data_IF_061934884019
#
_entry.id   IF_061934884019
#
_cell.length_a   1.000
_cell.length_b   1.000
_cell.length_c   1.000
_cell.angle_alpha   90.00
_cell.angle_beta   90.00
_cell.angle_gamma   90.00
#
_symmetry.space_group_name_H-M   'P 1'
#
loop_
_entity.id
_entity.type
_entity.pdbx_description
1 polymer ?
#
# COMPACT_ATOMS: atom_id res chain seq x y z
N UNK A 1 -10.56 1.10 6.82
CA UNK A 1 -9.45 0.36 6.57
C UNK A 1 -9.46 -0.07 5.28
N UNK A 2 -8.09 0.48 4.97
CA UNK A 2 -7.84 0.30 3.60
C UNK A 2 -7.24 -1.28 3.34
N UNK A 3 -7.94 -1.91 2.07
CA UNK A 3 -7.21 -3.20 1.99
C UNK A 3 -6.06 -3.14 1.03
N UNK A 4 -5.14 -3.25 1.46
CA UNK A 4 -4.09 -3.79 0.67
C UNK A 4 -4.38 -5.24 0.14
N UNK A 5 -4.01 -5.07 -1.15
CA UNK A 5 -4.25 -6.31 -1.78
C UNK A 5 -3.01 -6.25 -2.68
N UNK A 6 -2.35 -7.96 -3.18
CA UNK A 6 -1.07 -7.58 -3.81
C UNK A 6 -1.70 -7.47 -5.12
N UNK A 7 -0.04 -6.89 -5.70
CA UNK A 7 -0.45 -7.03 -7.93
C UNK A 7 -0.62 -8.37 -7.63
N UNK A 8 -1.68 -9.14 -8.14
CA UNK A 8 -1.22 -10.18 -8.93
C UNK A 8 -0.93 -9.59 -10.28
N UNK A 9 -0.60 -11.40 -10.77
CA UNK A 9 0.63 -10.85 -11.95
C UNK A 9 -0.65 -10.30 -13.04
N UNK A 10 -0.82 -8.81 -13.25
CA UNK A 10 -2.36 -8.21 -13.84
C UNK A 10 -1.78 -8.22 -15.42
N UNK A 11 -2.33 -8.05 -16.48
CA UNK A 11 -1.99 -7.68 -17.27
C UNK A 11 -1.92 -6.34 -17.67
N UNK A 12 -2.28 -5.67 -16.18
CA UNK A 12 -2.59 -4.59 -16.56
C UNK A 12 -2.05 -3.52 -15.29
N UNK A 13 -0.28 -4.01 -14.64
CA UNK A 13 0.32 -4.28 -13.80
C UNK A 13 0.42 -2.80 -13.26
N UNK A 14 1.49 -2.08 -14.96
CA UNK A 14 1.90 -0.49 -14.89
C UNK A 14 0.66 0.40 -14.30
N UNK A 15 -0.56 0.00 -15.13
CA UNK A 15 -2.18 0.92 -15.12
C UNK A 15 -1.88 0.87 -13.33
N UNK A 16 -1.61 -0.47 -12.49
CA UNK A 16 -2.51 -0.58 -11.32
C UNK A 16 -1.48 -0.10 -10.26
N UNK A 17 -0.30 -0.28 -10.87
CA UNK A 17 0.71 0.40 -9.81
C UNK A 17 0.95 2.00 -9.83
N UNK A 18 0.93 2.57 -11.30
CA UNK A 18 0.27 3.83 -11.04
C UNK A 18 -0.74 4.61 -10.23
N UNK A 19 -1.91 4.04 -10.59
CA UNK A 19 -2.75 4.34 -9.78
C UNK A 19 -3.02 3.99 -8.66
N UNK A 20 -1.47 2.77 -7.80
CA UNK A 20 -2.03 2.67 -6.46
C UNK A 20 -0.97 4.14 -5.79
N UNK A 21 0.27 4.02 -6.66
CA UNK A 21 0.93 5.01 -6.30
C UNK A 21 0.56 6.64 -6.24
N UNK A 22 -0.41 6.98 -6.89
CA UNK A 22 -1.30 8.12 -7.32
C UNK A 22 -2.21 7.94 -5.98
N UNK A 23 -2.96 7.32 -5.48
CA UNK A 23 -4.00 7.34 -4.66
C UNK A 23 -2.94 7.32 -3.25
N UNK A 24 -1.67 6.63 -3.02
CA UNK A 24 -1.07 7.05 -1.50
C UNK A 24 -0.56 7.93 -1.47
N UNK A 25 0.17 8.98 -2.56
CA UNK A 25 0.03 10.34 -2.62
C UNK A 25 -1.11 11.09 -2.14
N UNK A 26 -2.30 10.90 -2.35
CA UNK A 26 -2.98 11.53 -2.25
C UNK A 26 -3.67 12.00 -0.87
N UNK A 27 -3.83 10.70 -0.43
CA UNK A 27 -3.54 10.21 0.76
C UNK A 27 -2.82 10.87 2.10
N UNK A 28 -1.04 10.64 1.60
CA UNK A 28 -0.10 10.93 2.52
C UNK A 28 -0.21 12.23 2.49
N UNK A 29 -0.27 12.87 1.31
CA UNK A 29 0.62 13.91 1.22
C UNK A 29 -0.95 15.29 0.83
N UNK A 30 -1.71 15.19 -0.11
CA UNK A 30 -2.84 15.79 -0.04
C UNK A 30 -3.78 15.29 0.58
N UNK A 31 -4.24 14.43 1.40
CA UNK A 31 -5.33 14.48 2.38
C UNK A 31 -6.29 13.96 1.98
N UNK A 32 -6.33 14.03 0.65
CA UNK A 32 -7.84 13.98 0.09
C UNK A 32 -7.87 12.65 0.23
N UNK A 33 -8.82 12.01 0.98
CA UNK A 33 -9.05 10.49 1.48
C UNK A 33 -10.09 10.12 -0.03
N UNK A 34 -11.37 10.98 -0.34
CA UNK A 34 -12.55 10.93 -1.58
C UNK A 34 -11.35 10.02 -2.45
N UNK A 35 -9.97 10.84 -2.94
CA UNK A 35 -9.43 10.69 -4.55
C UNK A 35 -8.86 9.65 -4.18
N UNK A 36 -8.42 9.21 -3.07
CA UNK A 36 -7.41 7.83 -2.45
C UNK A 36 -8.46 6.97 -2.89
N UNK A 37 -9.70 6.93 -2.34
CA UNK A 37 -10.20 5.89 -2.12
C UNK A 37 -11.02 5.34 -4.06
N UNK A 38 -11.14 6.46 -4.36
CA UNK A 38 -11.47 6.15 -6.22
C UNK A 38 -10.29 5.63 -6.62
N UNK A 39 -8.93 6.41 -6.54
CA UNK A 39 -7.76 5.61 -7.47
C UNK A 39 -7.57 3.92 -6.86
N UNK A 40 -7.65 3.78 -5.73
CA UNK A 40 -7.78 2.45 -5.01
C UNK A 40 -8.97 1.50 -5.71
N UNK A 41 -10.04 1.93 -6.21
CA UNK A 41 -11.11 1.15 -6.67
C UNK A 41 -10.73 1.00 -7.79
N UNK A 42 -10.60 2.24 -8.74
CA UNK A 42 -9.73 2.18 -10.09
C UNK A 42 -9.36 0.62 -10.24
N UNK A 43 -7.68 0.93 -9.71
CA UNK A 43 -6.80 -0.40 -9.59
C UNK A 43 -7.49 -1.43 -9.17
N UNK A 44 -8.50 -1.31 -8.22
CA UNK A 44 -8.56 -2.99 -7.83
C UNK A 44 -9.34 -4.03 -9.46
N UNK A 45 -10.30 -2.61 -9.57
CA UNK A 45 -10.88 -3.09 -10.52
C UNK A 45 -10.38 -3.60 -11.66
N UNK A 46 -9.62 -2.79 -12.23
CA UNK A 46 -8.14 -2.84 -13.41
C UNK A 46 -7.36 -4.26 -13.05
N UNK A 47 -7.55 -4.10 -12.35
CA UNK A 47 -6.22 -5.47 -11.77
C UNK A 47 -6.78 -6.91 -11.46
N UNK A 48 -8.28 -6.73 -11.93
CA UNK A 48 -8.73 -8.08 -11.96
C UNK A 48 -9.44 -8.11 -13.61
N UNK A 49 -9.32 -7.44 -14.47
CA UNK A 49 -9.64 -7.37 -15.82
C UNK A 49 -9.00 -7.99 -16.44
N UNK A 50 -9.73 -8.96 -16.81
CA UNK A 50 -9.19 -10.42 -17.73
C UNK A 50 -8.33 -9.97 -19.17
N UNK A 51 -8.42 -9.28 -20.02
CA UNK A 51 -7.85 -8.12 -20.82
C UNK A 51 -6.87 -7.02 -20.38
N UNK A 52 -5.73 -7.09 -21.10
CA UNK A 52 -5.09 -5.73 -21.26
C UNK A 52 -6.23 -4.59 -21.85
N UNK A 53 -5.66 -3.71 -21.07
CA UNK A 53 -6.65 -2.44 -21.45
C UNK A 53 -5.77 -1.51 -22.20
N UNK A 54 -5.70 -0.88 -23.43
CA UNK A 54 -5.64 -0.16 -24.63
C UNK A 54 -5.70 1.07 -24.93
N UNK A 55 -7.06 1.50 -24.41
CA UNK A 55 -7.14 2.99 -23.94
C UNK A 55 -7.84 3.09 -22.66
N UNK A 56 -8.35 4.45 -22.46
CA UNK A 56 -8.87 5.22 -21.19
C UNK A 56 -10.23 4.91 -21.19
N UNK A 57 -11.08 4.94 -22.84
CA UNK A 57 -12.15 5.15 -23.42
C UNK A 57 -12.57 3.22 -22.96
N UNK A 58 -11.81 2.20 -22.89
CA UNK A 58 -11.94 0.66 -22.23
C UNK A 58 -12.17 1.04 -21.05
N UNK A 59 -10.91 1.85 -20.47
CA UNK A 59 -11.11 1.46 -18.85
C UNK A 59 -12.61 1.82 -18.18
N UNK A 60 -12.65 3.29 -19.18
CA UNK A 60 -13.86 4.12 -18.32
C UNK A 60 -15.23 3.19 -18.48
N UNK A 61 -15.12 2.24 -19.31
CA UNK A 61 -16.20 0.85 -19.35
C UNK A 61 -16.56 0.34 -18.03
N UNK A 62 -15.33 -0.02 -17.25
CA UNK A 62 -15.10 -0.43 -15.66
C UNK A 62 -15.74 0.58 -14.87
N UNK A 63 -16.66 -0.45 -13.60
CA UNK A 63 -17.34 0.01 -12.45
C UNK A 63 -16.36 1.35 -11.74
N UNK A 64 -16.36 1.99 -11.99
CA UNK A 64 -15.07 2.94 -10.43
C UNK A 64 -14.34 3.65 -10.97
N UNK A 65 -13.95 3.80 -12.72
CA UNK A 65 -13.36 4.21 -13.54
C UNK A 65 -14.23 5.70 -14.13
N UNK A 66 -13.70 6.50 -13.79
CA UNK A 66 -14.43 8.23 -14.24
C UNK A 66 -13.78 8.61 -15.29
N UNK A 67 -14.11 9.15 -15.85
CA UNK A 67 -13.14 10.35 -16.78
C UNK A 67 -11.93 10.71 -17.04
N UNK A 68 -11.82 11.51 -15.36
CA UNK A 68 -10.39 12.10 -15.03
C UNK A 68 -9.64 10.75 -14.52
N UNK A 69 -9.93 9.47 -14.44
CA UNK A 69 -9.24 8.25 -14.26
C UNK A 69 -9.22 7.52 -15.72
N UNK A 70 -9.52 7.22 -16.81
CA UNK A 70 -9.30 7.11 -17.82
C UNK A 70 -8.37 7.90 -18.87
N UNK A 71 -8.70 9.53 -18.85
CA UNK A 71 -7.52 10.27 -19.28
C UNK A 71 -6.18 9.82 -18.72
N UNK A 72 -5.85 9.80 -17.55
CA UNK A 72 -4.55 9.65 -17.01
C UNK A 72 -3.85 8.07 -17.20
N UNK A 73 -4.83 7.17 -17.35
CA UNK A 73 -4.72 5.44 -18.39
C UNK A 73 -3.95 6.06 -19.53
N UNK A 74 -5.17 6.59 -20.59
CA UNK A 74 -4.37 7.27 -21.67
C UNK A 74 -3.35 8.09 -21.84
N UNK A 75 -2.90 8.99 -20.62
CA UNK A 75 -1.68 9.58 -20.78
C UNK A 75 -0.44 8.44 -20.52
N UNK A 76 -0.50 7.59 -19.48
CA UNK A 76 -0.08 6.62 -19.37
C UNK A 76 0.41 5.93 -20.31
N UNK A 77 -0.69 5.04 -21.23
CA UNK A 77 -0.42 4.53 -22.05
C UNK A 77 0.43 4.68 -23.26
N UNK A 78 0.31 6.01 -23.50
CA UNK A 78 1.27 6.96 -24.25
C UNK A 78 2.31 6.85 -24.01
N UNK A 79 2.87 7.61 -22.89
CA UNK A 79 3.74 7.81 -22.76
C UNK A 79 4.98 6.86 -21.46
N UNK A 80 4.03 6.00 -21.06
CA UNK A 80 4.96 5.12 -19.91
C UNK A 80 4.92 5.70 -18.65
N UNK A 81 4.37 7.42 -18.26
CA UNK A 81 4.45 8.07 -17.18
C UNK A 81 2.99 8.98 -17.22
N UNK A 82 3.17 9.66 -15.67
CA UNK A 82 1.79 10.16 -15.63
C UNK A 82 2.66 11.69 -14.68
N UNK A 83 2.37 12.67 -15.81
CA UNK A 83 3.32 13.98 -15.29
C UNK A 83 2.54 14.62 -14.20
N UNK A 84 1.67 14.31 -13.66
CA UNK A 84 1.40 14.75 -12.19
C UNK A 84 2.26 13.72 -10.85
N UNK A 85 2.19 12.28 -11.01
CA UNK A 85 3.37 11.61 -10.62
C UNK A 85 5.40 12.05 -10.76
N UNK A 86 5.17 12.39 -11.70
CA UNK A 86 7.02 12.87 -12.22
C UNK A 86 6.93 13.91 -11.33
N UNK A 87 5.90 14.91 -11.48
CA UNK A 87 6.33 15.97 -10.53
C UNK A 87 6.52 15.89 -9.17
N UNK A 88 5.37 15.36 -8.72
CA UNK A 88 5.10 14.67 -7.24
C UNK A 88 6.92 14.17 -6.67
N UNK A 89 7.27 13.19 -7.35
CA UNK A 89 8.60 12.62 -7.45
C UNK A 89 9.55 13.53 -7.48
N UNK A 90 9.97 14.33 -7.95
CA UNK A 90 10.62 16.03 -7.83
C UNK A 90 10.26 17.21 -6.89
N UNK A 91 9.45 16.89 -6.37
CA UNK A 91 9.26 17.37 -4.63
C UNK A 91 9.47 16.73 -3.91
N UNK A 92 10.53 17.37 -2.77
CA UNK A 92 11.27 16.17 -1.95
C UNK A 92 10.53 16.68 -0.88
N UNK A 93 10.01 17.44 -0.78
CA UNK A 93 8.39 16.95 0.54
C UNK A 93 7.99 16.10 0.61
N UNK A 94 6.60 16.07 -0.61
CA UNK A 94 6.31 15.09 -1.45
C UNK A 94 6.45 14.11 -1.04
N UNK A 95 7.90 13.45 -1.48
CA UNK A 95 8.60 12.49 -1.44
C UNK A 95 9.14 11.78 -0.38
N UNK A 96 9.65 12.61 0.87
CA UNK A 96 9.93 12.40 2.38
C UNK A 96 8.62 12.38 2.82
N UNK A 97 7.57 12.52 2.82
CA UNK A 97 6.28 12.99 3.31
C UNK A 97 5.93 11.31 3.59
N UNK A 98 5.57 10.96 2.18
CA UNK A 98 4.94 9.48 1.10
C UNK A 98 6.06 8.39 1.70
N UNK A 99 7.37 8.94 2.29
CA UNK A 99 8.77 7.52 2.53
C UNK A 99 8.01 7.73 4.18
N UNK A 100 8.41 8.30 4.41
CA UNK A 100 8.19 8.01 6.42
C UNK A 100 6.58 7.41 6.78
N UNK A 101 5.87 7.34 5.70
CA UNK A 101 4.39 6.68 6.10
C UNK A 101 4.63 5.78 5.74
N UNK A 102 6.14 4.58 5.46
CA UNK A 102 6.07 3.56 5.27
C UNK A 102 6.69 2.89 6.67
N UNK A 103 6.82 3.71 7.39
CA UNK A 103 7.84 3.36 9.01
C UNK A 103 6.35 2.96 9.98
N UNK A 104 6.05 1.99 10.02
CA UNK A 104 5.16 1.30 11.21
C UNK A 104 5.03 2.76 12.26
N UNK A 105 3.61 2.94 12.78
CA UNK A 105 3.19 4.09 13.72
C UNK A 105 3.22 5.67 13.15
N UNK A 106 3.98 5.52 12.11
CA UNK A 106 4.50 7.04 11.58
C UNK A 106 3.30 7.40 10.55
N UNK A 107 2.10 8.23 10.87
CA UNK A 107 1.18 8.37 9.82
C UNK A 107 1.19 9.86 9.10
N UNK A 108 0.61 10.21 7.75
CA UNK A 108 0.62 11.56 7.30
C UNK A 108 1.21 12.82 8.46
N UNK A 109 0.44 12.89 9.13
CA UNK A 109 0.30 13.97 10.07
C UNK A 109 1.92 14.04 10.53
N UNK A 110 2.67 12.69 11.34
CA UNK A 110 3.52 12.68 11.94
C UNK A 110 4.73 13.35 10.88
N UNK A 111 4.53 12.52 9.87
CA UNK A 111 5.69 12.43 8.21
C UNK A 111 5.49 13.75 8.49
N UNK A 112 4.77 14.86 8.16
CA UNK A 112 4.77 16.64 7.50
C UNK A 112 5.56 16.85 8.73
N UNK A 113 5.15 16.47 10.34
CA UNK A 113 5.82 17.21 11.11
C UNK A 113 7.45 16.55 11.17
N UNK A 114 7.73 15.43 10.91
CA UNK A 114 9.27 15.62 10.69
C UNK A 114 10.00 16.10 9.52
N UNK A 115 9.20 16.36 8.45
CA UNK A 115 9.77 16.69 7.22
C UNK A 115 9.98 18.50 7.63
N UNK A 116 8.92 19.01 8.39
CA UNK A 116 9.30 20.52 8.86
C UNK A 116 10.38 20.46 9.62
N UNK A 117 10.44 19.59 10.52
CA UNK A 117 11.97 19.46 11.47
C UNK A 117 13.02 18.66 10.56
N UNK A 118 13.01 19.30 9.55
CA UNK A 118 14.52 18.47 8.14
C UNK A 118 14.68 16.99 8.13
N UNK A 119 13.53 16.08 9.17
CA UNK A 119 13.96 14.76 9.06
C UNK A 119 13.25 14.29 8.10
N UNK A 120 14.02 13.55 6.50
CA UNK A 120 13.32 13.37 5.48
C UNK A 120 13.58 11.73 5.12
N UNK A 121 15.11 11.21 5.37
CA UNK A 121 14.92 9.68 5.77
C UNK A 121 14.91 8.47 7.19
N UNK A 122 15.31 7.57 6.71
CA UNK A 122 15.82 6.43 7.89
C UNK A 122 16.90 7.52 8.40
N UNK A 123 18.04 7.82 8.07
CA UNK A 123 18.98 7.48 8.79
C UNK A 123 18.68 8.95 10.21
N UNK A 124 17.84 10.08 9.45
CA UNK A 124 17.68 11.07 10.39
C UNK A 124 16.56 10.64 11.00
N UNK A 125 15.47 9.85 10.87
CA UNK A 125 14.83 8.58 11.95
C UNK A 125 15.68 8.46 13.10
N UNK A 126 17.08 7.29 12.41
CA UNK A 126 17.33 6.69 13.99
C UNK A 126 18.41 7.82 14.64
N UNK A 127 18.73 9.52 13.69
CA UNK A 127 19.45 10.26 14.68
C UNK A 127 18.61 10.73 15.79
N UNK A 128 17.83 10.86 15.17
CA UNK A 128 16.45 11.59 16.09
C UNK A 128 15.35 10.78 17.15
N UNK A 129 15.63 9.53 17.29
CA UNK A 129 14.87 8.45 17.94
C UNK A 129 14.23 8.89 19.37
N UNK A 130 15.37 10.30 20.03
CA UNK A 130 14.41 11.02 21.14
C UNK A 130 12.95 11.13 20.86
N UNK A 131 13.11 12.14 19.61
CA UNK A 131 11.76 12.33 18.90
C UNK A 131 10.53 11.56 18.83
N UNK A 132 10.60 9.86 18.48
CA UNK A 132 9.76 9.01 18.42
C UNK A 132 9.23 8.30 19.75
N UNK A 133 7.67 8.07 18.78
CA UNK A 133 7.18 7.03 20.23
C UNK A 133 7.80 6.14 20.40
N UNK A 134 7.12 4.96 21.17
CA UNK A 134 7.53 3.32 21.59
C UNK A 134 7.21 2.88 20.15
N UNK A 135 5.86 2.57 19.52
CA UNK A 135 5.58 2.31 18.78
C UNK A 135 6.66 2.76 17.24
N UNK A 136 6.66 4.24 17.08
CA UNK A 136 7.40 4.42 15.53
C UNK A 136 8.79 4.02 16.03
N UNK A 137 9.59 3.57 17.10
CA UNK A 137 10.93 3.03 17.60
C UNK A 137 10.94 1.56 16.83
N UNK A 138 10.23 0.98 17.48
CA UNK A 138 9.10 -0.56 16.83
C UNK A 138 9.66 -0.73 14.92
N UNK A 139 8.94 0.37 14.82
CA UNK A 139 8.35 0.34 13.72
C UNK A 139 9.93 0.93 12.57
N UNK A 140 10.49 1.70 13.24
CA UNK A 140 11.88 2.17 12.65
C UNK A 140 12.99 1.02 12.62
N UNK A 141 12.91 0.25 14.02
CA UNK A 141 13.61 -1.35 14.18
C UNK A 141 13.36 -2.12 13.09
N UNK A 142 12.52 -2.45 12.89
CA UNK A 142 11.59 -4.05 11.88
C UNK A 142 11.52 -2.98 10.69
N UNK A 143 11.75 -1.62 10.41
CA UNK A 143 11.50 -1.56 8.93
C UNK A 143 11.68 -2.41 7.85
N UNK A 144 12.54 -3.23 7.83
CA UNK A 144 13.28 -3.80 6.93
C UNK A 144 12.06 -5.31 7.07
N UNK A 145 12.18 -5.59 7.73
CA UNK A 145 10.70 -6.61 7.70
C UNK A 145 9.84 -6.21 7.79
N UNK A 146 8.98 -5.63 8.17
CA UNK A 146 7.72 -4.80 7.66
C UNK A 146 7.54 -4.55 6.68
N UNK A 147 8.41 -4.02 5.55
CA UNK A 147 8.53 -3.89 3.80
C UNK A 147 8.52 -5.38 3.55
N UNK A 148 8.56 -6.63 3.85
CA UNK A 148 8.43 -7.99 3.50
C UNK A 148 6.94 -8.63 3.16
N UNK A 149 6.62 -8.89 2.50
CA UNK A 149 5.51 -10.16 2.45
C UNK A 149 5.79 -11.58 3.47
N UNK A 150 4.59 -11.34 4.29
CA UNK A 150 4.53 -12.50 4.97
C UNK A 150 3.99 -13.94 4.35
N UNK A 151 5.15 -14.84 3.76
CA UNK A 151 4.48 -16.19 3.47
C UNK A 151 3.23 -16.20 3.97
N UNK A 152 2.45 -17.37 3.11
CA UNK A 152 1.73 -18.23 3.44
C UNK A 152 1.92 -18.83 4.42
N UNK A 153 2.90 -19.91 4.34
CA UNK A 153 3.45 -20.70 4.82
C UNK A 153 3.70 -20.32 6.42
N UNK A 154 4.60 -18.83 6.46
CA UNK A 154 4.73 -18.18 7.58
C UNK A 154 3.70 -18.34 8.52
N UNK A 155 2.33 -17.41 7.59
CA UNK A 155 1.32 -17.40 8.54
C UNK A 155 0.46 -18.32 9.11
N UNK A 156 0.79 -19.74 8.61
CA UNK A 156 0.03 -20.96 8.82
C UNK A 156 0.71 -21.28 10.43
N UNK A 157 2.17 -21.30 10.73
CA UNK A 157 3.24 -21.66 11.92
C UNK A 157 2.28 -20.43 12.51
N UNK A 158 2.53 -19.44 12.69
CA UNK A 158 1.84 -18.19 13.29
C UNK A 158 0.38 -18.99 13.99
N UNK A 159 -0.50 -18.97 12.78
CA UNK A 159 -2.12 -19.65 13.17
C UNK A 159 -1.83 -20.37 14.87
N UNK A 160 -0.97 -21.77 14.29
CA UNK A 160 -1.07 -22.82 15.12
C UNK A 160 -0.16 -22.62 16.31
N UNK A 161 0.67 -21.45 16.63
CA UNK A 161 0.89 -20.99 18.07
C UNK A 161 -0.22 -20.45 18.46
N UNK A 162 -0.54 -19.74 17.85
CA UNK A 162 -1.91 -18.86 18.58
C UNK A 162 -2.94 -19.72 18.87
N UNK A 163 -3.54 -20.42 18.08
CA UNK A 163 -4.49 -21.35 18.02
C UNK A 163 -4.41 -22.09 19.24
N UNK A 164 -3.01 -23.08 19.39
CA UNK A 164 -2.65 -23.60 20.75
C UNK A 164 -2.66 -22.83 21.94
N UNK A 165 -2.21 -21.62 21.89
CA UNK A 165 -2.47 -21.15 23.36
C UNK A 165 -3.40 -20.84 23.72
N UNK A 166 -4.29 -20.14 22.59
CA UNK A 166 -5.81 -19.92 22.46
C UNK A 166 -6.52 -21.37 23.52
N UNK A 167 -6.50 -22.76 23.04
CA UNK A 167 -7.06 -23.99 23.32
C UNK A 167 -6.73 -23.96 25.01
N UNK A 168 -5.19 -23.47 25.22
CA UNK A 168 -4.85 -23.67 26.61
C UNK A 168 -5.24 -23.05 27.12
N UNK A 169 -5.91 -21.81 27.03
CA UNK A 169 -6.90 -20.72 28.05
C UNK A 169 -8.33 -21.45 28.57
N UNK A 170 -8.91 -21.55 26.93
CA UNK A 170 -10.22 -22.40 27.04
C UNK A 170 -10.39 -23.45 26.29
N UNK A 171 -11.13 -24.25 25.98
CA UNK A 171 -11.19 -25.12 25.13
C UNK A 171 -12.86 -24.84 24.18
N UNK A 172 -13.30 -24.33 24.84
CA UNK A 172 -14.44 -23.37 24.20
C UNK A 172 -14.32 -22.08 23.50
N UNK A 173 -13.23 -21.80 23.68
CA UNK A 173 -13.28 -20.53 22.67
C UNK A 173 -12.43 -21.23 21.05
N UNK A 174 -13.12 -20.00 20.34
CA UNK A 174 -12.69 -20.13 19.05
C UNK A 174 -12.39 -19.13 18.28
N UNK A 175 -11.09 -19.34 17.80
CA UNK A 175 -10.23 -18.70 17.25
C UNK A 175 -10.14 -18.54 15.25
N UNK A 176 -9.93 -17.74 14.61
CA UNK A 176 -9.74 -18.09 13.42
C UNK A 176 -9.01 -17.03 12.66
N UNK A 177 -8.25 -17.14 12.07
CA UNK A 177 -7.57 -15.88 11.15
C UNK A 177 -8.16 -15.14 9.86
N UNK A 178 -8.44 -13.74 10.38
CA UNK A 178 -8.83 -13.18 9.73
C UNK A 178 -8.30 -12.54 8.60
N UNK A 179 -8.77 -10.67 8.11
CA UNK A 179 -7.83 -10.14 7.16
C UNK A 179 -8.10 -10.77 6.17
N UNK A 180 -6.57 -10.89 4.96
CA UNK A 180 -6.35 -11.05 3.57
C UNK A 180 -6.55 -12.34 3.65
N UNK A 181 -5.19 -12.91 4.71
CA UNK A 181 -5.79 -14.08 4.74
C UNK A 181 -6.52 -14.89 4.40
N UNK A 182 -7.91 -15.02 5.08
CA UNK A 182 -9.47 -15.87 4.87
C UNK A 182 -9.66 -15.23 3.85
N UNK A 183 -9.51 -14.40 3.39
CA UNK A 183 -9.66 -13.84 1.62
C UNK A 183 -8.75 -14.42 0.62
N UNK A 184 -8.31 -15.20 0.43
CA UNK A 184 -6.96 -15.95 -0.24
C UNK A 184 -6.54 -14.83 -1.14
N UNK A 185 -6.06 -13.81 -0.56
CA UNK A 185 -5.32 -12.74 -1.25
C UNK A 185 -4.11 -13.37 -1.90
N UNK A 186 -3.93 -13.08 -3.00
CA UNK A 186 -2.63 -13.47 -4.00
C UNK A 186 -1.28 -13.17 -3.27
N UNK A 187 -1.73 -12.49 -1.76
CA UNK A 187 -0.32 -11.95 -1.19
C UNK A 187 0.45 -12.91 -0.62
N UNK A 188 -0.26 -14.06 -0.27
CA UNK A 188 0.08 -15.20 0.31
C UNK A 188 0.56 -16.08 -0.84
N UNK A 189 0.71 -16.03 -2.41
CA UNK A 189 1.17 -17.03 -3.54
C UNK A 189 3.08 -17.29 -3.88
N UNK A 190 3.66 -18.10 -2.90
CA UNK A 190 4.67 -18.52 -3.15
C UNK A 190 4.76 -18.39 -5.09
N UNK A 191 5.36 -17.80 -5.86
CA UNK A 191 5.76 -18.05 -7.13
C UNK A 191 6.61 -19.12 -6.84
N UNK A 192 6.27 -20.38 -7.50
CA UNK A 192 7.73 -20.99 -7.75
C UNK A 192 9.04 -20.95 -8.63
N UNK A 193 10.25 -20.77 -7.84
CA UNK A 193 11.40 -20.16 -8.74
C UNK A 193 11.02 -21.01 -10.46
#
# INVERSE_FOLDING_TARGET
MSKRKAPQETLNGGITDMLTELANFEKNVSQAIHKYNAYRKAASVIAKYPHKIKSGAEAKKLPGVGTKIAEKIDEFLATGKLRKLEKIRQDDTSSSINFLTRVSGIGPSAARKFVDEGIKTLEDLRKNEDKLNHHQRIGLKYFGDFEKRIPREEMLQMQDIVLNEVKKVDSEYIATVCGSFRRDSAVYINTPE
#
